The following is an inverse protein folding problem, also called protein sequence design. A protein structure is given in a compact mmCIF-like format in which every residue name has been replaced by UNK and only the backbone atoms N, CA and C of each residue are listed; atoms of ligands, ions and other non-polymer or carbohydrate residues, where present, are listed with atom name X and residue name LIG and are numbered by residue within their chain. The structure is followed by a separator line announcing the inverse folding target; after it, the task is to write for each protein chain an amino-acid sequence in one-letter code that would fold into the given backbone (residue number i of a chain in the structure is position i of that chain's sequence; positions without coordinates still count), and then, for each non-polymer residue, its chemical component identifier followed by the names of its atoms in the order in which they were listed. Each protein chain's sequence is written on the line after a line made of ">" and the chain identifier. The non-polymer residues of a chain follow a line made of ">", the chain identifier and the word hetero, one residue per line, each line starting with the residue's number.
data_IF_257876031790
#
_entry.id   IF_257876031790
#
_cell.length_a   1.000
_cell.length_b   1.000
_cell.length_c   1.000
_cell.angle_alpha   90.00
_cell.angle_beta   90.00
_cell.angle_gamma   90.00
#
_symmetry.space_group_name_H-M   'P 1'
#
loop_
_entity.id
_entity.type
_entity.pdbx_description
1 polymer ?
#
# COMPACT_ATOMS: atom_id res chain seq x y z
N UNK A 1 -7.53 -11.36 -28.22
CA UNK A 1 -6.91 -12.77 -28.60
C UNK A 1 -7.12 -13.38 -27.73
N UNK A 2 -8.26 -14.74 -27.90
CA UNK A 2 -8.35 -15.80 -26.92
C UNK A 2 -7.42 -16.99 -26.39
N UNK A 3 -6.15 -16.99 -27.11
CA UNK A 3 -4.85 -17.84 -27.14
C UNK A 3 -3.94 -16.90 -25.93
N UNK A 4 -4.18 -15.77 -25.42
CA UNK A 4 -2.64 -15.05 -24.77
C UNK A 4 -3.01 -15.46 -23.28
N UNK A 5 -4.33 -15.30 -22.75
CA UNK A 5 -4.71 -15.93 -21.49
C UNK A 5 -4.44 -16.55 -20.69
N UNK A 6 -4.82 -17.81 -21.29
CA UNK A 6 -4.25 -19.19 -20.20
C UNK A 6 -2.64 -19.62 -20.64
N UNK A 7 -1.65 -18.59 -21.65
CA UNK A 7 -0.70 -18.62 -21.41
C UNK A 7 -0.16 -17.69 -20.68
N UNK A 8 -0.74 -16.36 -20.53
CA UNK A 8 -0.15 -15.40 -19.31
C UNK A 8 -0.36 -16.37 -17.76
N UNK A 9 -1.37 -16.90 -17.13
CA UNK A 9 -1.65 -17.58 -16.33
C UNK A 9 -0.59 -18.65 -15.93
N UNK A 10 -0.24 -19.29 -17.38
CA UNK A 10 0.67 -20.24 -16.72
C UNK A 10 2.02 -19.64 -16.51
N UNK A 11 2.61 -18.74 -17.15
CA UNK A 11 3.81 -17.68 -16.54
C UNK A 11 3.52 -17.29 -15.34
N UNK A 12 2.18 -16.70 -14.90
CA UNK A 12 2.59 -16.61 -13.55
C UNK A 12 2.61 -17.47 -12.46
N UNK A 13 1.91 -18.65 -13.03
CA UNK A 13 2.17 -19.48 -11.76
C UNK A 13 3.72 -20.31 -12.04
N UNK A 14 4.03 -20.03 -12.73
CA UNK A 14 5.82 -20.97 -12.85
C UNK A 14 6.37 -19.42 -12.25
N UNK A 15 5.95 -18.11 -11.84
CA UNK A 15 6.49 -17.52 -11.49
C UNK A 15 6.40 -17.22 -9.90
N UNK A 16 5.13 -17.94 -9.29
CA UNK A 16 4.97 -17.62 -7.88
C UNK A 16 5.83 -18.75 -7.58
N UNK A 17 5.96 -20.10 -8.22
CA UNK A 17 5.91 -21.36 -7.65
C UNK A 17 7.43 -21.12 -7.65
N UNK A 18 8.44 -20.38 -8.44
CA UNK A 18 9.89 -19.65 -8.63
C UNK A 18 9.84 -18.80 -6.75
N UNK A 19 9.18 -18.59 -6.86
CA UNK A 19 9.09 -17.14 -5.33
C UNK A 19 9.51 -18.22 -4.19
N UNK A 20 8.55 -19.35 -4.15
CA UNK A 20 7.79 -20.15 -3.26
C UNK A 20 9.27 -20.48 -3.14
N UNK A 21 10.01 -21.19 -4.08
CA UNK A 21 11.18 -22.04 -3.88
C UNK A 21 12.28 -21.33 -3.47
N UNK A 22 12.81 -20.17 -3.97
CA UNK A 22 13.45 -19.39 -3.37
C UNK A 22 13.63 -18.52 -2.72
N UNK A 23 12.40 -18.53 -1.83
CA UNK A 23 11.94 -17.43 -0.69
C UNK A 23 12.90 -17.66 0.46
N UNK A 24 13.70 -18.20 0.53
CA UNK A 24 14.78 -18.42 1.66
C UNK A 24 16.03 -17.57 1.38
N UNK A 25 16.54 -17.49 -0.22
CA UNK A 25 17.82 -16.86 -0.79
C UNK A 25 17.02 -15.55 -0.93
N UNK A 26 16.11 -14.43 -1.09
CA UNK A 26 15.90 -13.35 -1.13
C UNK A 26 16.12 -12.75 0.19
N UNK A 27 16.90 -11.15 -0.37
CA UNK A 27 17.14 -10.27 0.35
C UNK A 27 15.22 -9.25 0.32
N UNK A 28 15.50 -8.60 1.53
CA UNK A 28 14.61 -7.93 1.91
C UNK A 28 14.09 -7.21 0.34
N UNK A 29 14.84 -6.35 -0.43
CA UNK A 29 14.43 -6.21 -1.57
C UNK A 29 13.88 -6.55 -2.47
N UNK A 30 14.71 -7.87 -2.65
CA UNK A 30 14.00 -8.56 -3.79
C UNK A 30 12.50 -9.97 -3.15
N UNK A 31 12.02 -9.60 -1.58
CA UNK A 31 10.99 -10.22 -1.36
C UNK A 31 9.94 -8.68 -1.54
N UNK A 32 10.43 -7.52 -1.75
CA UNK A 32 9.32 -6.52 -1.91
C UNK A 32 9.31 -6.48 -3.35
N UNK A 33 10.20 -6.50 -4.17
CA UNK A 33 10.26 -6.51 -5.64
C UNK A 33 8.72 -7.92 -5.90
N UNK A 34 9.44 -9.16 -4.89
CA UNK A 34 8.26 -10.16 -5.65
C UNK A 34 6.71 -9.97 -4.87
N UNK A 35 6.88 -9.08 -4.03
CA UNK A 35 5.51 -8.45 -3.46
C UNK A 35 4.78 -7.77 -4.39
N UNK A 36 5.25 -6.32 -5.00
CA UNK A 36 5.02 -5.78 -6.34
C UNK A 36 4.69 -6.70 -7.47
N UNK A 37 4.95 -7.59 -7.56
CA UNK A 37 5.09 -8.66 -9.16
C UNK A 37 3.52 -9.50 -8.56
N UNK A 38 3.50 -10.41 -7.20
CA UNK A 38 2.35 -11.20 -6.93
C UNK A 38 0.99 -9.61 -6.83
N UNK A 39 1.42 -8.50 -6.57
CA UNK A 39 -0.17 -8.04 -6.39
C UNK A 39 -0.59 -7.14 -7.46
N UNK A 40 0.58 -6.89 -8.28
CA UNK A 40 -0.39 -6.50 -10.27
C UNK A 40 -0.94 -8.01 -10.39
N UNK A 41 0.06 -9.01 -9.93
CA UNK A 41 -1.02 -10.42 -10.30
C UNK A 41 -2.40 -10.66 -10.10
N UNK A 42 -2.73 -10.01 -8.62
CA UNK A 42 -3.52 -9.75 -8.09
C UNK A 42 -4.73 -8.53 -8.78
N UNK A 43 -4.22 -7.73 -9.02
CA UNK A 43 -5.52 -6.95 -9.37
C UNK A 43 -5.51 -7.00 -10.63
N UNK A 44 -4.67 -7.83 -11.75
CA UNK A 44 -4.79 -8.31 -12.86
C UNK A 44 -6.13 -9.68 -12.69
N UNK A 45 -5.84 -10.67 -11.48
CA UNK A 45 -6.84 -10.95 -11.45
C UNK A 45 -8.24 -11.05 -10.76
N UNK A 46 -8.35 -9.46 -10.35
CA UNK A 46 -9.45 -8.81 -10.11
C UNK A 46 -9.83 -8.38 -11.09
N UNK A 47 -9.37 -7.94 -11.68
CA UNK A 47 -10.07 -7.49 -13.12
C UNK A 47 -10.46 -8.30 -14.37
N UNK A 48 -10.41 -9.32 -14.22
CA UNK A 48 -11.29 -10.48 -15.08
C UNK A 48 -12.62 -10.36 -14.41
N UNK A 49 -13.65 -10.79 -15.49
CA UNK A 49 -15.29 -10.65 -15.27
C UNK A 49 -15.46 -12.66 -14.72
N UNK A 50 -14.51 -13.42 -15.33
CA UNK A 50 -14.94 -14.59 -14.54
C UNK A 50 -14.83 -15.02 -13.29
N UNK A 51 -15.72 -14.93 -12.90
CA UNK A 51 -15.70 -15.78 -11.39
C UNK A 51 -15.38 -17.12 -11.11
N UNK A 52 -14.38 -17.37 -12.30
CA UNK A 52 -13.94 -19.08 -11.89
C UNK A 52 -12.95 -19.73 -12.17
N UNK A 53 -11.63 -18.85 -11.14
CA UNK A 53 -10.90 -19.25 -10.63
C UNK A 53 -10.36 -18.96 -8.72
N UNK A 54 -11.37 -18.91 -8.08
CA UNK A 54 -11.39 -18.86 -6.94
C UNK A 54 -9.71 -19.50 -6.44
N UNK A 55 -9.67 -20.45 -7.51
CA UNK A 55 -8.23 -20.80 -6.59
C UNK A 55 -6.76 -20.36 -7.02
N UNK A 56 -7.02 -19.13 -8.35
CA UNK A 56 -6.25 -18.02 -8.47
C UNK A 56 -5.68 -17.60 -7.53
N UNK A 57 -7.22 -16.56 -7.31
CA UNK A 57 -7.04 -15.65 -6.47
C UNK A 57 -6.50 -16.04 -4.69
N UNK A 58 -6.88 -17.00 -4.25
CA UNK A 58 -6.67 -17.71 -3.01
C UNK A 58 -5.19 -18.36 -3.31
N UNK A 59 -4.12 -18.73 -4.40
CA UNK A 59 -3.36 -19.12 -4.39
C UNK A 59 -2.46 -17.87 -4.22
N UNK A 60 -2.69 -16.87 -4.88
CA UNK A 60 -1.85 -15.21 -4.78
C UNK A 60 -1.93 -15.00 -3.66
N UNK A 61 -2.61 -14.87 -2.57
CA UNK A 61 -3.50 -14.57 -1.84
C UNK A 61 -2.43 -15.01 -0.53
N UNK A 62 -2.22 -16.06 -1.03
CA UNK A 62 -1.08 -16.82 0.00
C UNK A 62 0.32 -17.19 -0.34
N UNK A 63 0.89 -16.63 -1.59
CA UNK A 63 2.04 -16.39 -1.69
C UNK A 63 2.72 -15.02 -1.26
N UNK A 64 1.38 -14.30 -1.32
CA UNK A 64 1.81 -12.77 -0.70
C UNK A 64 1.97 -12.70 0.80
N UNK A 65 1.12 -13.62 1.95
CA UNK A 65 1.20 -13.53 2.89
C UNK A 65 2.77 -14.37 3.79
N UNK A 66 2.74 -15.45 2.45
CA UNK A 66 4.48 -16.26 2.53
C UNK A 66 5.58 -15.13 2.19
N UNK A 67 5.67 -14.33 1.29
CA UNK A 67 6.77 -13.49 1.51
C UNK A 67 6.85 -12.30 1.77
N UNK A 68 5.47 -11.72 2.64
CA UNK A 68 5.21 -10.47 3.65
C UNK A 68 5.82 -11.33 4.79
N UNK A 69 5.51 -12.57 5.36
CA UNK A 69 5.91 -13.50 7.02
C UNK A 69 7.71 -13.16 6.53
N UNK A 70 8.23 -13.70 5.63
CA UNK A 70 9.41 -13.77 5.59
C UNK A 70 10.06 -12.65 5.74
N UNK A 71 9.35 -11.53 4.59
CA UNK A 71 9.79 -9.79 4.88
C UNK A 71 9.62 -9.06 6.36
N UNK A 72 8.94 -9.61 7.00
CA UNK A 72 8.47 -9.25 8.47
C UNK A 72 9.64 -10.26 9.25
N UNK A 73 10.15 -11.20 8.82
CA UNK A 73 11.11 -11.79 9.70
C UNK A 73 12.79 -11.22 9.73
N UNK A 74 12.66 -10.67 8.23
CA UNK A 74 14.04 -10.16 8.37
C UNK A 74 14.03 -8.78 8.41
N UNK A 75 13.10 -7.65 8.76
CA UNK A 75 12.88 -6.35 8.68
C UNK A 75 11.83 -5.77 10.16
N UNK A 76 11.67 -7.30 10.18
CA UNK A 76 10.69 -6.58 11.78
C UNK A 76 9.54 -5.63 11.83
N UNK A 77 9.03 -4.92 10.84
CA UNK A 77 7.87 -4.28 9.89
C UNK A 77 7.88 -4.26 8.88
N UNK A 78 6.59 -4.00 8.07
CA UNK A 78 6.55 -3.86 6.55
C UNK A 78 6.60 -2.68 6.21
N UNK A 79 6.27 -1.28 7.02
CA UNK A 79 6.45 -0.03 6.81
C UNK A 79 6.34 0.27 8.15
N UNK A 80 6.89 2.24 8.31
CA UNK A 80 7.11 3.11 8.91
C UNK A 80 7.12 4.31 8.41
N UNK A 81 6.17 5.39 9.61
CA UNK A 81 6.08 6.84 9.33
C UNK A 81 8.39 6.78 8.86
N UNK A 82 8.01 8.21 7.69
CA UNK A 82 9.72 8.50 7.55
C UNK A 82 10.08 9.46 8.87
N UNK A 83 9.39 10.37 9.88
CA UNK A 83 9.77 10.47 10.89
C UNK A 83 10.53 9.54 11.61
N UNK A 84 9.79 8.46 12.36
CA UNK A 84 10.41 7.47 13.00
C UNK A 84 11.84 6.38 12.33
N UNK A 85 11.77 5.97 10.51
CA UNK A 85 12.89 5.77 10.14
C UNK A 85 13.22 6.57 9.09
N UNK A 86 13.87 7.83 9.47
CA UNK A 86 14.81 8.89 8.52
C UNK A 86 15.15 8.08 7.47
N UNK A 87 15.17 8.63 6.17
CA UNK A 87 15.55 7.47 5.32
C UNK A 87 17.45 8.55 4.85
N UNK A 88 18.22 8.27 4.82
CA UNK A 88 19.88 9.05 5.11
C UNK A 88 20.08 8.98 2.90
N UNK A 89 19.50 8.24 2.40
CA UNK A 89 19.54 8.43 1.06
C UNK A 89 18.16 8.49 0.09
N UNK A 90 18.36 9.30 -1.14
CA UNK A 90 16.95 9.02 -1.56
C UNK A 90 16.75 7.89 -2.21
N UNK A 91 17.34 6.94 -2.66
CA UNK A 91 17.60 5.68 -2.53
C UNK A 91 16.61 5.03 -1.39
N UNK A 92 16.88 4.97 -0.36
CA UNK A 92 16.77 4.52 1.29
C UNK A 92 15.40 4.98 1.12
N UNK A 93 15.04 6.30 1.02
CA UNK A 93 13.52 6.63 0.73
C UNK A 93 12.41 6.03 -0.17
N UNK A 94 13.10 5.72 -1.73
CA UNK A 94 12.20 5.25 -2.21
C UNK A 94 12.13 4.01 -2.05
N UNK A 95 12.87 3.23 -1.14
CA UNK A 95 12.53 1.57 -0.85
C UNK A 95 11.32 1.92 0.17
N UNK A 96 11.53 2.96 1.44
CA UNK A 96 10.79 2.89 2.23
C UNK A 96 9.42 3.65 2.26
N UNK A 97 9.43 4.34 1.08
CA UNK A 97 7.92 4.93 0.52
C UNK A 97 7.23 4.09 -0.57
N UNK A 98 8.44 2.69 -0.98
CA UNK A 98 7.54 2.16 -1.90
C UNK A 98 7.03 1.16 -0.67
N UNK A 99 7.44 0.60 0.28
CA UNK A 99 6.98 -0.42 1.11
C UNK A 99 5.57 0.48 2.02
N UNK A 100 5.75 1.87 2.01
CA UNK A 100 4.36 2.17 2.76
C UNK A 100 3.20 2.52 1.45
N UNK A 101 3.52 2.88 0.57
CA UNK A 101 2.71 2.83 -0.82
C UNK A 101 2.06 1.45 -0.91
N UNK A 102 3.09 0.29 -0.97
CA UNK A 102 2.55 -0.93 -1.32
C UNK A 102 1.69 -1.46 0.23
N UNK A 103 1.85 -1.25 1.41
CA UNK A 103 0.93 -1.13 3.05
C UNK A 103 -0.62 -0.55 2.69
N UNK A 104 -0.59 0.41 1.81
CA UNK A 104 -1.79 0.95 1.39
C UNK A 104 -2.35 0.38 0.34
N UNK A 105 -1.99 -0.07 -0.48
CA UNK A 105 -2.51 -0.84 -1.26
C UNK A 105 -3.24 -1.72 -1.27
N UNK A 106 -2.04 -2.56 -0.30
CA UNK A 106 -2.69 -3.81 0.13
C UNK A 106 -4.15 -3.83 0.82
N UNK A 107 -4.45 -2.88 1.76
CA UNK A 107 -5.28 -2.66 2.91
C UNK A 107 -6.38 -2.18 1.36
N UNK A 108 -6.22 -1.25 0.52
CA UNK A 108 -7.29 -1.04 -0.54
C UNK A 108 -7.53 -2.73 -1.05
N UNK A 109 -6.72 -3.32 -1.71
CA UNK A 109 -7.29 -4.66 -2.30
C UNK A 109 -7.71 -5.66 -1.10
N UNK A 110 -7.73 -5.33 0.24
CA UNK A 110 -8.45 -6.41 1.02
C UNK A 110 -9.34 -5.77 1.43
N UNK A 111 -9.66 -3.83 1.51
CA UNK A 111 -10.86 -3.45 1.57
C UNK A 111 -12.25 -3.74 0.36
N UNK A 112 -11.55 -4.33 -0.87
CA UNK A 112 -12.34 -4.46 -2.33
C UNK A 112 -12.86 -5.93 -2.43
N UNK A 113 -12.20 -7.00 -1.88
CA UNK A 113 -12.23 -8.32 -1.45
C UNK A 113 -13.38 -8.35 -0.35
N UNK A 114 -13.18 -7.50 0.76
CA UNK A 114 -14.11 -7.54 1.96
C UNK A 114 -15.30 -7.19 1.33
N UNK A 115 -15.54 -6.31 0.31
CA UNK A 115 -16.65 -5.47 0.03
C UNK A 115 -17.50 -6.79 -1.06
N UNK A 116 -16.54 -7.66 -1.95
CA UNK A 116 -17.33 -8.43 -2.96
C UNK A 116 -17.72 -9.24 -2.41
N UNK A 117 -17.24 -9.51 -0.76
CA UNK A 117 -17.75 -10.97 -0.28
C UNK A 117 -18.90 -10.90 0.57
N UNK A 118 -19.53 -9.50 0.66
CA UNK A 118 -20.49 -8.98 1.67
C UNK A 118 -20.19 -9.06 3.49
N UNK A 119 -18.63 -9.11 3.31
CA UNK A 119 -18.20 -8.65 5.24
C UNK A 119 -18.01 -7.29 5.12
N UNK A 120 -18.08 -7.25 6.64
CA UNK A 120 -18.01 -5.33 6.82
C UNK A 120 -16.34 -5.90 7.72
N UNK A 121 -15.76 -5.05 7.51
CA UNK A 121 -14.39 -4.92 7.88
C UNK A 121 -14.31 -4.46 9.51
N UNK A 122 -14.47 -6.08 10.39
CA UNK A 122 -14.64 -5.53 11.73
C UNK A 122 -13.40 -5.77 12.12
N UNK A 123 -13.21 -4.66 12.22
CA UNK A 123 -12.01 -4.41 13.61
C UNK A 123 -10.42 -4.36 12.79
N UNK A 124 -10.14 -2.77 12.79
CA UNK A 124 -9.24 -1.95 12.26
C UNK A 124 -8.01 -1.48 12.66
N UNK A 125 -8.12 -1.64 14.48
CA UNK A 125 -7.31 -1.36 15.12
C UNK A 125 -5.17 -1.22 14.97
N UNK A 126 -4.87 -2.64 14.28
CA UNK A 126 -4.01 -2.69 13.97
C UNK A 126 -3.45 -1.62 12.43
N UNK A 127 -4.69 -1.09 11.85
CA UNK A 127 -3.99 -0.09 10.52
C UNK A 127 -4.16 1.27 10.91
N UNK A 128 -4.49 1.73 12.54
CA UNK A 128 -4.59 2.92 12.41
C UNK A 128 -2.73 3.46 12.62
N UNK A 129 -2.06 2.44 13.00
CA UNK A 129 -0.70 2.68 12.83
C UNK A 129 0.14 2.56 11.37
N UNK A 130 -0.91 2.27 10.13
CA UNK A 130 -0.36 2.07 9.10
C UNK A 130 0.02 3.70 8.27
N UNK A 131 1.21 4.14 8.52
CA UNK A 131 1.93 5.23 7.29
C UNK A 131 1.48 5.29 6.58
N UNK A 132 0.91 6.69 6.24
CA UNK A 132 0.33 7.35 4.40
C UNK A 132 1.20 7.65 3.95
N UNK A 133 1.24 7.21 2.49
CA UNK A 133 2.31 7.42 1.85
C UNK A 133 2.61 8.98 1.67
N UNK A 134 3.37 9.65 1.03
CA UNK A 134 4.15 10.93 0.77
C UNK A 134 3.28 11.93 -0.23
N UNK A 135 3.26 12.95 -0.13
CA UNK A 135 3.02 13.70 -0.95
C UNK A 135 3.32 13.40 -2.43
N UNK A 136 2.87 14.16 -3.23
CA UNK A 136 2.70 13.28 -4.98
C UNK A 136 4.15 13.92 -5.74
N UNK A 137 3.58 15.44 -5.29
CA UNK A 137 5.20 16.04 -5.63
C UNK A 137 6.75 15.58 -5.43
N UNK A 138 6.44 14.76 -3.94
CA UNK A 138 7.53 13.91 -3.10
C UNK A 138 7.98 12.69 -3.84
N UNK A 139 6.95 12.32 -4.40
CA UNK A 139 7.20 10.60 -5.24
C UNK A 139 7.18 11.09 -6.72
N UNK A 140 7.43 11.91 -7.17
CA UNK A 140 6.84 12.23 -8.53
C UNK A 140 8.15 12.87 -8.92
N UNK A 141 8.95 13.24 -7.82
CA UNK A 141 10.67 13.36 -7.76
C UNK A 141 11.38 12.82 -9.47
N UNK A 142 11.90 13.53 -10.02
CA UNK A 142 12.84 13.03 -11.36
C UNK A 142 14.14 12.98 -10.46
N UNK A 143 14.38 13.65 -10.07
CA UNK A 143 15.99 14.33 -9.72
C UNK A 143 16.00 14.34 -8.31
N UNK A 144 17.27 14.03 -7.54
CA UNK A 144 18.18 14.40 -6.31
C UNK A 144 17.31 15.92 -5.95
N UNK A 145 17.49 16.66 -6.73
CA UNK A 145 17.36 18.17 -6.61
C UNK A 145 16.02 18.63 -5.95
N UNK A 146 15.13 17.88 -6.89
CA UNK A 146 13.87 17.90 -6.63
C UNK A 146 13.07 17.29 -5.46
N UNK A 147 13.74 16.10 -5.44
CA UNK A 147 13.33 15.50 -4.03
C UNK A 147 13.76 15.99 -2.45
N UNK A 148 14.84 17.02 -2.82
CA UNK A 148 15.53 17.49 -1.71
C UNK A 148 15.14 18.52 -1.36
N UNK A 149 14.04 19.23 -2.39
CA UNK A 149 13.33 20.27 -2.21
C UNK A 149 12.26 20.40 -2.14
N UNK A 150 11.17 19.35 -2.40
CA UNK A 150 10.39 18.68 -1.56
C UNK A 150 10.57 18.20 -0.60
N UNK A 151 10.95 17.41 -0.36
CA UNK A 151 11.41 17.02 1.45
C UNK A 151 11.42 18.34 2.47
N UNK A 152 12.38 19.32 1.70
CA UNK A 152 12.71 20.03 2.85
C UNK A 152 11.05 20.81 3.28
N UNK A 153 10.48 20.86 1.90
CA UNK A 153 8.92 21.69 1.98
C UNK A 153 8.03 20.64 2.72
N UNK A 154 8.00 19.44 2.96
CA UNK A 154 7.09 18.69 3.55
C UNK A 154 7.76 18.55 5.08
N UNK A 155 9.06 18.83 5.30
CA UNK A 155 9.21 18.67 6.96
C UNK A 155 9.37 20.07 7.44
N UNK A 156 8.78 20.49 6.99
CA UNK A 156 8.15 21.92 7.34
C UNK A 156 6.72 22.07 7.63
N UNK A 157 6.53 21.24 7.45
CA UNK A 157 4.71 21.56 7.29
C UNK A 157 4.39 20.33 8.78
N UNK A 158 2.81 20.33 9.09
CA UNK A 158 2.48 19.16 10.07
C UNK A 158 1.68 18.48 9.46
N UNK A 159 2.11 17.35 9.01
CA UNK A 159 1.38 16.08 8.75
C UNK A 159 0.98 15.27 8.87
N UNK A 160 0.26 14.83 8.13
CA UNK A 160 -1.35 13.33 8.76
C UNK A 160 -0.11 12.56 8.56
N UNK A 161 0.55 11.86 9.42
CA UNK A 161 1.27 10.54 9.40
C UNK A 161 0.93 9.22 9.09
N UNK A 162 -0.05 9.00 9.81
CA UNK A 162 -0.65 7.52 9.91
C UNK A 162 -2.28 7.15 9.45
N UNK A 163 -2.76 6.34 8.84
CA UNK A 163 -4.41 6.03 8.79
C UNK A 163 -5.13 6.80 10.27
N UNK A 164 -4.83 6.69 11.18
CA UNK A 164 -5.29 6.88 12.16
C UNK A 164 -5.75 8.34 12.92
N UNK A 165 -4.40 8.96 12.19
CA UNK A 165 -4.35 9.96 12.48
C UNK A 165 -5.39 11.27 11.08
N UNK A 166 -5.49 10.08 9.71
CA UNK A 166 -6.42 10.68 8.85
C UNK A 166 -7.56 10.62 9.53
N UNK A 167 -8.33 9.33 10.11
CA UNK A 167 -9.69 8.82 10.36
C UNK A 167 -9.60 10.23 11.71
N UNK A 168 -8.83 10.41 12.29
CA UNK A 168 -9.42 11.24 13.45
C UNK A 168 -9.52 12.90 12.87
N UNK A 169 -8.84 13.52 11.98
CA UNK A 169 -8.55 14.62 11.56
C UNK A 169 -10.03 14.95 10.63
N UNK A 170 -10.42 13.74 10.30
CA UNK A 170 -12.12 13.70 9.22
C UNK A 170 -13.03 13.90 10.55
N UNK A 171 -12.84 12.88 11.51
CA UNK A 171 -13.57 13.29 12.62
C UNK A 171 -14.18 14.22 13.15
N UNK A 172 -12.83 15.37 13.68
CA UNK A 172 -12.88 16.23 14.62
C UNK A 172 -12.71 17.79 13.02
N UNK A 173 -13.08 17.99 11.78
CA UNK A 173 -12.87 18.90 10.93
C UNK A 173 -13.23 20.34 10.95
N UNK A 174 -14.26 20.22 12.12
CA UNK A 174 -14.48 21.85 12.87
C UNK A 174 -13.28 22.25 14.21
N UNK A 175 -12.50 21.80 14.11
CA UNK A 175 -11.17 22.34 14.77
C UNK A 175 -10.40 22.66 13.74
N UNK A 176 -10.07 23.77 13.54
CA UNK A 176 -8.97 24.89 12.73
C UNK A 176 -8.15 23.52 12.63
N UNK A 177 -7.01 23.35 13.50
CA UNK A 177 -5.70 22.01 13.54
C UNK A 177 -6.09 21.06 12.30
N UNK A 178 -6.96 20.11 12.66
CA UNK A 178 -7.55 18.96 11.92
C UNK A 178 -8.16 19.26 10.09
N UNK A 179 -8.63 20.71 10.37
CA UNK A 179 -9.18 21.29 9.10
C UNK A 179 -7.98 21.46 8.56
N UNK A 180 -6.66 22.14 8.86
CA UNK A 180 -5.74 22.69 8.47
C UNK A 180 -4.81 21.33 7.50
N UNK A 181 -4.72 20.58 8.92
CA UNK A 181 -4.20 19.44 8.60
C UNK A 181 -4.58 18.40 7.34
N UNK A 182 -6.08 18.63 7.04
CA UNK A 182 -6.79 17.83 5.96
C UNK A 182 -6.64 18.24 4.40
N UNK A 183 -6.50 19.83 4.76
CA UNK A 183 -6.44 20.46 3.64
C UNK A 183 -5.04 20.13 3.08
N UNK A 184 -3.67 19.91 3.91
CA UNK A 184 -2.40 20.23 3.54
C UNK A 184 -2.59 18.60 2.82
N UNK A 185 -2.72 17.55 3.55
CA UNK A 185 -2.94 16.08 2.89
C UNK A 185 -3.77 16.08 1.83
N UNK A 186 -5.19 16.58 1.40
CA UNK A 186 -6.31 16.68 -0.08
C UNK A 186 -5.13 17.53 -0.60
N UNK A 187 -4.05 18.50 -0.83
CA UNK A 187 -3.58 19.04 -1.66
C UNK A 187 -2.70 18.32 -1.77
N UNK A 188 -1.55 17.92 -1.30
CA UNK A 188 -0.56 17.04 -1.74
C UNK A 188 -0.81 15.56 -1.84
N UNK A 189 -2.27 15.16 -2.20
CA UNK A 189 -2.74 13.45 -2.34
C UNK A 189 -3.08 13.42 -3.94
N UNK A 190 -1.98 12.01 -4.04
CA UNK A 190 -2.33 10.95 -5.54
C UNK A 190 -3.06 10.33 -5.59
N UNK A 191 -3.74 9.58 -6.60
CA UNK A 191 -4.66 8.68 -6.69
C UNK A 191 -5.02 7.84 -5.69
N UNK A 192 -3.38 7.43 -5.10
CA UNK A 192 -3.66 6.43 -4.04
C UNK A 192 -3.96 6.95 -2.86
N UNK A 193 -3.71 8.41 -2.41
CA UNK A 193 -4.02 8.80 -1.43
C UNK A 193 -5.75 8.74 -1.39
N UNK A 194 -6.19 9.31 -2.62
CA UNK A 194 -8.29 9.45 -2.96
C UNK A 194 -8.92 8.30 -2.78
N UNK A 195 -7.93 6.89 -3.22
CA UNK A 195 -8.49 5.50 -3.30
C UNK A 195 -8.17 4.96 -1.55
N UNK A 196 -7.49 5.77 -0.70
CA UNK A 196 -7.41 5.57 0.47
C UNK A 196 -8.38 5.88 1.24
N UNK A 197 -8.67 7.25 0.85
CA UNK A 197 -9.95 8.00 0.90
C UNK A 197 -11.09 7.57 1.20
N UNK A 198 -11.54 6.90 0.06
CA UNK A 198 -12.55 6.34 -0.14
C UNK A 198 -13.17 5.12 0.49
N UNK A 199 -11.49 4.41 1.22
CA UNK A 199 -11.35 3.15 1.87
C UNK A 199 -11.98 3.46 3.00
N UNK A 200 -11.12 4.63 3.36
CA UNK A 200 -11.14 5.28 4.74
C UNK A 200 -12.62 5.05 5.10
N UNK A 201 -13.72 6.12 3.84
CA UNK A 201 -15.20 6.54 4.16
C UNK A 201 -16.19 5.02 4.53
N UNK A 202 -15.63 4.22 3.82
CA UNK A 202 -16.28 2.79 3.69
C UNK A 202 -16.27 1.87 4.99
N UNK A 203 -14.94 2.28 5.21
CA UNK A 203 -14.99 1.20 6.77
C UNK A 203 -15.07 1.90 8.10
N UNK A 204 -14.91 3.31 8.06
CA UNK A 204 -15.02 3.95 9.22
C UNK A 204 -15.61 4.78 8.79
N UNK A 205 -16.50 4.71 7.98
CA UNK A 205 -17.44 6.13 7.77
C UNK A 205 -18.73 5.89 8.42
N UNK A 206 -19.23 4.74 8.68
CA UNK A 206 -20.42 4.39 9.83
C UNK A 206 -20.07 4.31 11.27
N UNK A 207 -18.85 4.49 11.47
CA UNK A 207 -18.67 5.07 13.28
C UNK A 207 -19.16 6.64 13.63
N UNK A 208 -19.72 7.43 12.50
CA UNK A 208 -19.77 8.75 12.32
C UNK A 208 -21.61 8.91 12.63
#
# INVERSE_FOLDING_TARGET
>A
MPETEPFLWRMITAEEERFRNQLSTFSARELHMCLQAVLIYMIMAMSESDTTDKGRATRLFETAELLGSRFLDIVGSYSKPEQEEPSLTWEDWIFAESRRRMSCLWLIISCVITIENGRSCADCGAMQNLPLPSSKMLWEARSLEEWQTEKTYSDMGIPVVTLGELVEAKANSTNPLHAHKLQAWEMGSDKMATMLDVAVEFVWGRVF
#
